data_IF_698924907625
#
_entry.id   IF_698924907625
#
_cell.length_a   1.000
_cell.length_b   1.000
_cell.length_c   1.000
_cell.angle_alpha   90.00
_cell.angle_beta   90.00
_cell.angle_gamma   90.00
#
_symmetry.space_group_name_H-M   'P 1'
#
loop_
_entity.id
_entity.type
_entity.pdbx_description
1 polymer ?
#
# COMPACT_ATOMS: atom_id res chain seq x y z
N UNK A 1 -29.01 2.09 2.98
CA UNK A 1 -28.56 1.32 1.98
C UNK A 1 -26.64 1.65 2.22
N UNK A 2 -26.10 0.15 3.37
CA UNK A 2 -25.38 -0.02 4.09
C UNK A 2 -23.75 0.42 2.43
N UNK A 3 -23.51 1.45 2.53
CA UNK A 3 -21.87 1.83 1.66
C UNK A 3 -20.90 1.09 1.40
N UNK A 4 -20.78 -0.40 1.43
CA UNK A 4 -19.79 -1.28 1.47
C UNK A 4 -18.92 -1.40 0.69
N UNK A 5 -17.44 -1.19 0.71
CA UNK A 5 -16.69 -1.15 -0.17
C UNK A 5 -16.80 -2.62 -1.32
N UNK A 6 -16.96 -2.64 -2.52
CA UNK A 6 -16.60 -3.42 -3.28
C UNK A 6 -15.51 -3.64 -4.02
N UNK A 7 -15.67 -4.83 -4.82
CA UNK A 7 -14.80 -4.95 -6.01
C UNK A 7 -14.57 -3.90 -6.70
N UNK A 8 -15.87 -3.30 -7.61
CA UNK A 8 -16.04 -2.46 -8.47
C UNK A 8 -15.68 -1.09 -8.15
N UNK A 9 -16.26 -0.89 -7.31
CA UNK A 9 -15.60 0.44 -6.47
C UNK A 9 -13.90 0.69 -6.40
N UNK A 10 -13.10 -0.42 -6.04
CA UNK A 10 -11.55 -0.37 -5.91
C UNK A 10 -11.33 -0.32 -6.98
N UNK A 11 -11.85 -0.81 -8.16
CA UNK A 11 -11.37 -0.81 -9.76
C UNK A 11 -11.40 0.78 -10.61
N UNK A 12 -13.12 1.42 -9.80
CA UNK A 12 -13.12 2.82 -10.09
C UNK A 12 -12.25 3.47 -9.15
N UNK A 13 -11.89 3.60 -8.35
CA UNK A 13 -10.46 4.50 -7.37
C UNK A 13 -9.37 3.82 -8.12
N UNK A 14 -8.65 2.73 -8.26
CA UNK A 14 -7.51 2.36 -9.20
C UNK A 14 -7.75 3.17 -10.65
N UNK A 15 -8.61 3.52 -11.55
CA UNK A 15 -8.95 4.49 -12.37
C UNK A 15 -8.40 5.72 -11.92
N UNK A 16 -9.13 6.13 -11.00
CA UNK A 16 -8.49 7.57 -10.67
C UNK A 16 -7.01 7.65 -10.49
N UNK A 17 -6.50 6.22 -9.19
CA UNK A 17 -5.01 6.65 -9.34
C UNK A 17 -4.90 6.88 -10.63
N UNK A 18 -4.96 5.91 -11.36
CA UNK A 18 -3.99 5.93 -13.03
C UNK A 18 -4.15 7.59 -13.37
N UNK A 19 -5.43 7.81 -13.50
CA UNK A 19 -5.28 9.39 -14.15
C UNK A 19 -4.19 9.95 -13.05
N UNK A 20 -4.61 10.48 -11.94
CA UNK A 20 -3.81 11.24 -11.38
C UNK A 20 -2.22 10.97 -11.34
N UNK A 21 -2.01 9.46 -11.74
CA UNK A 21 -0.44 9.37 -11.48
C UNK A 21 0.14 9.86 -12.76
N UNK A 22 -0.78 10.15 -14.35
CA UNK A 22 -0.18 10.34 -15.31
C UNK A 22 -0.34 12.38 -15.27
N UNK A 23 -0.80 13.12 -14.66
CA UNK A 23 -0.78 14.28 -14.74
C UNK A 23 0.18 14.73 -13.35
N UNK A 24 -0.04 14.28 -12.30
CA UNK A 24 0.72 14.71 -10.77
C UNK A 24 0.46 13.42 -10.52
N UNK A 25 1.67 12.76 -10.26
CA UNK A 25 1.80 11.59 -9.64
C UNK A 25 2.45 12.22 -8.10
N UNK A 26 3.09 12.65 -7.90
CA UNK A 26 3.41 13.28 -6.51
C UNK A 26 2.29 13.76 -5.84
N UNK A 27 0.95 13.69 -6.42
CA UNK A 27 0.08 13.70 -5.08
C UNK A 27 -0.69 12.34 -4.66
N UNK A 28 -0.75 11.57 -5.70
CA UNK A 28 -0.46 10.21 -5.01
C UNK A 28 0.23 9.95 -3.18
N UNK A 29 -0.95 9.53 -2.35
CA UNK A 29 -0.27 8.97 -1.55
C UNK A 29 -0.48 7.72 -1.31
N UNK A 30 0.53 7.40 0.05
CA UNK A 30 0.71 5.77 0.34
C UNK A 30 -0.66 5.10 0.42
N UNK A 31 -1.81 5.59 0.71
CA UNK A 31 -2.96 4.66 0.76
C UNK A 31 -3.83 4.89 0.04
N UNK A 32 -3.56 5.53 -1.29
CA UNK A 32 -4.09 5.55 -2.55
C UNK A 32 -3.51 5.07 -3.84
N UNK A 33 -2.47 4.33 -3.59
CA UNK A 33 -1.74 4.06 -4.90
C UNK A 33 -2.36 2.64 -5.52
N UNK A 34 -1.89 2.16 -6.63
CA UNK A 34 -2.77 1.63 -7.65
C UNK A 34 -2.39 0.10 -6.70
N UNK A 35 -1.44 -0.17 -6.56
CA UNK A 35 -1.60 -1.49 -5.99
C UNK A 35 -1.92 -1.73 -4.18
N UNK A 36 -1.66 -0.35 -3.62
CA UNK A 36 -2.33 -0.61 -2.05
C UNK A 36 -4.01 -0.76 -2.42
N UNK A 37 -4.80 0.13 -3.12
CA UNK A 37 -5.94 0.05 -2.97
C UNK A 37 -6.36 -2.04 -3.08
N UNK A 38 -5.42 -2.07 -4.11
CA UNK A 38 -6.09 -3.59 -4.47
C UNK A 38 -5.36 -4.46 -3.14
N UNK A 39 -4.22 -4.42 -2.61
CA UNK A 39 -3.76 -4.93 -1.50
C UNK A 39 -4.65 -5.10 -0.45
N UNK A 40 -4.96 -3.86 -0.01
CA UNK A 40 -5.95 -3.15 1.35
C UNK A 40 -6.99 -3.81 0.86
N UNK A 41 -7.68 -3.67 0.06
CA UNK A 41 -9.48 -4.40 -0.20
C UNK A 41 -9.07 -6.19 0.11
N UNK A 42 -8.33 -6.56 -0.87
CA UNK A 42 -8.25 -7.94 -0.94
C UNK A 42 -7.73 -9.04 -0.08
N UNK A 43 -7.24 -8.13 0.91
CA UNK A 43 -6.12 -8.69 2.19
C UNK A 43 -7.33 -8.65 3.45
N UNK A 44 -8.08 -8.25 3.52
CA UNK A 44 -8.91 -7.11 4.16
C UNK A 44 -10.47 -7.48 4.22
N UNK A 45 -10.90 -7.67 2.96
CA UNK A 45 -12.44 -7.04 2.63
C UNK A 45 -13.47 -8.04 3.20
N UNK A 46 -13.08 -9.69 3.57
CA UNK A 46 -13.85 -10.58 4.38
C UNK A 46 -13.43 -10.25 6.00
N UNK A 47 -12.70 -10.05 6.29
CA UNK A 47 -12.71 -9.93 7.93
C UNK A 47 -12.69 -8.74 8.41
N UNK A 48 -13.07 -7.51 7.62
CA UNK A 48 -12.98 -6.08 8.12
C UNK A 48 -13.76 -5.29 7.49
N UNK A 49 -14.39 -5.73 6.12
CA UNK A 49 -14.83 -4.85 4.97
C UNK A 49 -16.39 -4.38 6.27
N UNK A 50 -17.18 -4.89 7.23
CA UNK A 50 -18.11 -4.58 7.55
C UNK A 50 -17.74 -3.27 8.42
N UNK A 51 -16.53 -3.15 8.73
CA UNK A 51 -16.27 -1.69 9.72
C UNK A 51 -15.46 -0.35 8.42
N UNK A 52 -16.16 -1.06 6.84
CA UNK A 52 -15.56 0.28 6.17
C UNK A 52 -16.75 0.74 5.71
N UNK A 53 -16.81 2.20 5.52
CA UNK A 53 -18.03 2.92 4.70
C UNK A 53 -17.33 4.01 3.42
N UNK A 54 -17.84 4.04 2.49
CA UNK A 54 -17.20 4.58 1.17
C UNK A 54 -17.67 5.99 0.78
N UNK A 55 -16.86 7.15 0.28
CA UNK A 55 -17.61 8.28 -0.52
C UNK A 55 -17.46 7.88 -2.01
N UNK A 56 -18.11 8.26 -3.33
CA UNK A 56 -17.47 8.17 -4.38
C UNK A 56 -18.79 9.15 -4.57
N UNK A 57 -17.38 10.22 -5.56
CA UNK A 57 -17.69 11.57 -6.00
C UNK A 57 -17.74 11.50 -7.82
N UNK A 58 -18.85 11.58 -8.24
CA UNK A 58 -19.01 11.59 -9.97
C UNK A 58 -18.90 13.17 -10.92
N UNK A 59 -17.94 13.28 -11.56
CA UNK A 59 -18.42 14.05 -12.92
C UNK A 59 -18.69 13.93 -14.08
N UNK A 60 -19.98 13.81 -14.77
CA UNK A 60 -20.43 12.42 -15.12
C UNK A 60 -20.33 11.46 -14.64
N UNK A 61 -19.95 10.09 -15.46
CA UNK A 61 -19.50 8.85 -15.63
C UNK A 61 -18.31 8.91 -14.64
N UNK A 62 -17.45 9.76 -14.92
CA UNK A 62 -16.20 9.31 -14.36
C UNK A 62 -15.94 10.15 -12.23
N UNK A 63 -15.01 9.00 -11.91
CA UNK A 63 -15.17 9.15 -10.44
C UNK A 63 -14.21 9.99 -10.15
N UNK A 64 -13.93 10.73 -9.52
CA UNK A 64 -13.45 12.08 -9.56
C UNK A 64 -12.88 12.57 -7.78
N UNK A 65 -13.11 11.86 -6.89
CA UNK A 65 -13.19 11.97 -5.75
C UNK A 65 -13.60 10.48 -4.87
N UNK A 66 -13.08 10.22 -3.86
CA UNK A 66 -13.69 9.32 -3.34
C UNK A 66 -12.89 9.33 -2.16
N UNK A 67 -13.78 8.92 -0.70
CA UNK A 67 -13.18 8.57 0.65
C UNK A 67 -13.23 7.03 1.11
N UNK A 68 -12.69 6.33 1.50
CA UNK A 68 -12.92 5.34 2.33
C UNK A 68 -12.71 5.30 3.73
N UNK A 69 -13.41 5.38 4.57
CA UNK A 69 -13.34 5.15 6.29
C UNK A 69 -13.23 4.25 6.83
N UNK A 70 -12.35 3.61 7.12
CA UNK A 70 -12.21 2.56 8.30
C UNK A 70 -12.23 3.14 9.60
N UNK A 71 -13.22 2.09 10.11
CA UNK A 71 -14.06 2.14 11.18
C UNK A 71 -13.58 1.36 12.40
N UNK A 72 -13.76 2.41 14.05
CA UNK A 72 -13.42 0.97 15.08
C UNK A 72 -13.64 -0.51 14.64
N UNK A 73 -12.41 -1.17 15.22
CA UNK A 73 -12.97 -2.38 14.81
C UNK A 73 -11.90 -3.13 15.42
N UNK A 74 -12.28 -4.79 15.88
CA UNK A 74 -10.75 -5.83 16.12
C UNK A 74 -10.55 -6.47 15.15
N UNK A 75 -8.99 -6.69 15.67
CA UNK A 75 -8.04 -7.52 14.65
C UNK A 75 -7.79 -8.53 15.16
N UNK A 76 -8.15 -9.92 14.18
CA UNK A 76 -7.22 -11.27 15.25
C UNK A 76 -6.13 -11.05 14.17
N UNK A 77 -4.69 -11.68 14.79
CA UNK A 77 -3.88 -11.93 14.64
C UNK A 77 -3.07 -13.49 14.06
N UNK A 78 -2.44 -13.63 13.75
CA UNK A 78 -2.01 -15.07 13.62
C UNK A 78 -1.20 -15.58 14.59
N UNK A 79 -0.65 -14.78 15.41
CA UNK A 79 -0.33 -15.23 16.84
C UNK A 79 -1.46 -15.48 17.98
N UNK A 80 -2.54 -15.64 17.94
CA UNK A 80 -3.85 -15.33 18.45
C UNK A 80 -4.43 -14.18 19.43
N UNK A 81 -3.11 -13.00 19.28
CA UNK A 81 -4.05 -11.78 19.83
C UNK A 81 -4.66 -10.99 18.84
N UNK A 82 -5.44 -10.24 19.50
CA UNK A 82 -6.51 -9.50 19.23
C UNK A 82 -5.84 -7.87 19.38
N UNK A 83 -6.22 -6.98 18.39
CA UNK A 83 -5.64 -5.49 18.34
C UNK A 83 -7.06 -4.73 18.02
N UNK A 84 -7.44 -3.92 19.04
CA UNK A 84 -8.76 -2.84 19.04
C UNK A 84 -8.20 -1.88 18.63
N UNK A 85 -8.53 -1.40 17.17
CA UNK A 85 -8.35 -0.08 16.68
C UNK A 85 -9.49 0.75 17.14
N UNK A 86 -9.07 1.65 17.80
CA UNK A 86 -11.01 2.78 18.15
C UNK A 86 -10.82 4.28 18.09
N UNK A 87 -9.97 4.24 17.33
CA UNK A 87 -10.33 5.45 16.46
C UNK A 87 -10.60 5.40 14.84
N UNK A 88 -10.60 5.94 13.87
CA UNK A 88 -11.20 6.38 12.62
C UNK A 88 -9.90 6.68 11.73
N UNK A 89 -9.70 6.32 10.83
CA UNK A 89 -8.76 6.40 9.41
C UNK A 89 -9.32 6.65 8.14
N UNK A 90 -9.09 7.45 7.18
CA UNK A 90 -9.45 8.00 6.33
C UNK A 90 -8.08 7.49 4.97
N UNK A 91 -9.21 6.58 4.01
CA UNK A 91 -7.66 6.83 2.74
C UNK A 91 -8.91 7.92 2.02
N UNK A 92 -8.29 8.17 0.75
CA UNK A 92 -9.19 9.32 -0.13
C UNK A 92 -7.80 9.85 -0.88
N UNK A 93 -8.73 10.10 -1.99
CA UNK A 93 -7.97 10.84 -3.26
C UNK A 93 -9.29 11.81 -4.15
N UNK A 94 -8.82 12.76 -4.62
CA UNK A 94 -9.52 13.78 -5.08
C UNK A 94 -9.10 14.29 -6.73
N UNK A 95 -9.40 14.10 -7.82
CA UNK A 95 -8.22 14.27 -9.26
C UNK A 95 -8.37 16.06 -8.76
N UNK A 96 -7.00 16.39 -9.12
CA UNK A 96 -6.52 17.90 -9.09
C UNK A 96 -7.13 19.29 -9.86
N UNK A 97 -8.02 18.42 -10.55
CA UNK A 97 -8.90 19.53 -11.71
C UNK A 97 -10.34 19.56 -10.49
N UNK A 98 -10.28 18.81 -9.56
CA UNK A 98 -11.82 18.57 -8.31
C UNK A 98 -11.29 18.87 -7.47
N UNK A 99 -10.21 19.64 -7.32
CA UNK A 99 -9.69 20.07 -6.02
C UNK A 99 -10.81 20.34 -4.76
N UNK A 100 -11.76 21.05 -5.34
CA UNK A 100 -12.84 21.60 -4.60
C UNK A 100 -13.42 20.55 -3.81
N UNK A 101 -13.80 19.13 -3.78
CA UNK A 101 -15.01 18.19 -3.27
C UNK A 101 -13.58 18.15 -1.78
N UNK A 102 -12.19 18.15 -2.03
CA UNK A 102 -11.74 17.92 -0.66
C UNK A 102 -12.81 18.40 0.37
N UNK A 103 -13.39 19.23 0.41
CA UNK A 103 -14.19 19.33 1.51
C UNK A 103 -15.52 18.57 1.74
N UNK A 104 -15.80 18.04 0.55
CA UNK A 104 -17.04 17.12 0.40
C UNK A 104 -16.58 16.16 1.19
N UNK A 105 -15.52 15.29 1.00
CA UNK A 105 -14.98 14.06 1.44
C UNK A 105 -14.62 14.43 2.94
N UNK A 106 -13.87 15.42 3.67
CA UNK A 106 -13.68 16.12 4.72
C UNK A 106 -14.59 16.11 5.15
N UNK A 107 -15.89 16.97 4.96
CA UNK A 107 -17.03 16.78 5.95
C UNK A 107 -17.71 15.82 6.03
N UNK A 108 -17.78 14.51 5.29
CA UNK A 108 -18.60 13.30 4.81
C UNK A 108 -17.92 12.56 5.98
N UNK A 109 -16.26 12.40 6.07
CA UNK A 109 -15.65 11.71 6.98
C UNK A 109 -15.98 12.41 8.00
N UNK A 110 -15.69 13.63 8.92
CA UNK A 110 -16.10 14.24 10.16
C UNK A 110 -17.71 13.60 10.56
N UNK A 111 -18.50 13.67 9.95
CA UNK A 111 -19.66 13.11 9.89
C UNK A 111 -20.09 11.82 10.26
N UNK A 112 -18.87 11.17 9.56
CA UNK A 112 -19.04 9.31 9.46
C UNK A 112 -18.83 8.98 10.89
N UNK A 113 -17.81 9.65 11.23
CA UNK A 113 -16.65 9.00 12.21
C UNK A 113 -16.61 10.19 13.40
N UNK A 114 -18.17 11.10 13.61
CA UNK A 114 -17.99 12.05 14.58
C UNK A 114 -17.95 11.07 16.21
N UNK A 115 -17.72 11.53 17.05
CA UNK A 115 -17.14 11.45 18.89
C UNK A 115 -15.93 10.41 18.22
N UNK A 116 -15.23 10.40 17.00
CA UNK A 116 -13.96 9.64 17.39
C UNK A 116 -12.49 9.92 16.88
N UNK A 117 -11.31 9.73 17.40
CA UNK A 117 -10.06 10.11 17.25
C UNK A 117 -10.09 10.24 15.65
N UNK A 118 -9.72 10.52 14.70
CA UNK A 118 -9.66 10.52 13.76
C UNK A 118 -8.57 11.01 12.73
N UNK A 119 -8.16 9.74 11.93
CA UNK A 119 -6.57 10.36 11.18
C UNK A 119 -6.87 10.67 9.66
N UNK A 120 -5.80 10.82 9.14
CA UNK A 120 -5.68 10.67 7.54
C UNK A 120 -3.79 10.62 7.06
N UNK A 121 -3.89 10.79 6.24
CA UNK A 121 -2.68 10.82 5.45
C UNK A 121 -2.38 11.57 3.97
N UNK A 122 -2.67 12.67 4.14
CA UNK A 122 -2.48 13.41 3.19
C UNK A 122 -1.05 13.93 2.54
N UNK A 123 -0.85 13.69 1.24
CA UNK A 123 0.37 14.22 0.55
C UNK A 123 1.34 15.45 0.84
N UNK A 124 2.34 15.73 0.88
CA UNK A 124 2.98 16.70 1.32
C UNK A 124 2.89 17.72 -0.03
N UNK A 125 2.83 17.33 -1.26
CA UNK A 125 3.01 17.69 -2.33
C UNK A 125 1.62 18.21 -2.23
N UNK A 126 0.49 17.71 -2.03
CA UNK A 126 -0.71 18.78 -1.89
C UNK A 126 -1.16 19.55 -0.61
N UNK A 127 -0.51 20.88 -1.42
CA UNK A 127 -0.69 21.81 -0.32
C UNK A 127 -2.61 22.68 -0.38
N UNK A 128 -2.84 22.30 -1.43
CA UNK A 128 -4.42 22.83 -1.10
C UNK A 128 -4.91 22.04 -0.17
N UNK A 129 -5.30 20.80 -0.45
CA UNK A 129 -5.67 19.50 0.31
C UNK A 129 -5.01 20.01 2.31
N UNK A 130 -4.06 19.95 2.20
CA UNK A 130 -3.27 20.17 3.72
C UNK A 130 -3.66 21.40 4.39
N UNK A 131 -4.11 22.66 3.65
CA UNK A 131 -4.88 23.48 4.05
C UNK A 131 -6.45 23.56 4.52
N UNK A 132 -7.16 23.03 3.41
CA UNK A 132 -8.19 22.19 4.27
C UNK A 132 -8.29 21.37 4.73
N UNK A 133 -7.73 20.56 5.10
CA UNK A 133 -7.47 19.83 6.37
C UNK A 133 -7.55 20.26 7.82
N UNK A 134 -6.64 21.39 7.55
CA UNK A 134 -6.52 22.35 8.65
C UNK A 134 -7.73 23.10 9.01
N UNK A 135 -8.11 23.69 7.88
CA UNK A 135 -9.19 24.16 8.12
C UNK A 135 -10.34 23.77 9.12
N UNK A 136 -10.41 22.50 8.39
CA UNK A 136 -11.39 21.56 9.17
C UNK A 136 -11.19 20.93 10.79
N UNK A 137 -10.00 21.53 11.44
CA UNK A 137 -9.34 21.44 13.33
C UNK A 137 -8.54 20.20 13.08
N UNK A 138 -7.77 19.26 11.44
CA UNK A 138 -7.29 18.66 11.54
C UNK A 138 -5.56 19.29 12.01
N UNK A 139 -4.59 18.50 12.59
CA UNK A 139 -3.39 19.13 13.31
C UNK A 139 -2.18 17.86 12.97
N UNK A 140 -1.33 18.49 12.36
CA UNK A 140 -0.07 16.98 12.30
C UNK A 140 -0.20 16.66 13.77
N UNK A 141 -0.43 15.26 13.90
CA UNK A 141 0.31 14.23 14.07
C UNK A 141 1.45 14.44 14.78
N UNK A 142 1.78 14.72 16.17
CA UNK A 142 3.13 14.40 16.48
C UNK A 142 4.18 13.07 17.11
N UNK A 143 2.90 12.30 16.83
CA UNK A 143 3.86 11.01 17.04
C UNK A 143 4.08 10.14 15.63
N UNK A 144 2.89 10.72 15.17
CA UNK A 144 3.65 10.39 14.19
C UNK A 144 4.43 10.66 12.64
N UNK A 145 4.53 11.87 12.86
CA UNK A 145 5.68 12.75 12.59
C UNK A 145 6.85 12.68 13.58
N UNK A 146 6.96 11.69 14.63
CA UNK A 146 8.02 11.49 15.85
C UNK A 146 9.12 11.04 14.63
N UNK A 147 10.57 10.68 15.70
CA UNK A 147 11.61 9.81 15.13
C UNK A 147 11.40 8.25 14.83
N UNK A 148 10.44 7.48 15.37
CA UNK A 148 10.35 6.60 15.29
C UNK A 148 8.30 6.57 14.94
N UNK A 149 7.64 7.09 13.89
CA UNK A 149 6.55 7.84 13.73
C UNK A 149 6.38 6.71 12.47
N UNK A 150 4.90 6.98 11.83
CA UNK A 150 4.00 6.13 11.04
C UNK A 150 4.23 7.06 9.51
N UNK A 151 4.73 8.32 9.66
CA UNK A 151 4.87 9.05 8.28
C UNK A 151 5.86 8.26 6.94
N UNK A 152 4.92 7.52 6.14
CA UNK A 152 5.11 7.30 4.81
C UNK A 152 6.01 7.61 3.34
N UNK A 153 6.75 7.66 3.46
CA UNK A 153 7.40 8.03 1.98
C UNK A 153 7.04 6.88 0.49
N UNK A 154 6.77 7.67 -0.47
CA UNK A 154 6.61 7.28 -1.97
C UNK A 154 8.35 6.95 -2.52
N UNK A 155 8.66 6.19 -3.16
CA UNK A 155 9.90 6.15 -3.71
C UNK A 155 9.86 5.49 -5.30
N UNK A 156 10.81 6.00 -6.07
CA UNK A 156 10.69 5.58 -7.76
C UNK A 156 12.26 5.20 -7.78
N UNK A 157 11.67 4.35 -9.21
CA UNK A 157 13.19 4.10 -10.05
C UNK A 157 12.36 4.01 -11.39
N UNK A 158 13.22 4.40 -12.26
CA UNK A 158 13.44 3.93 -13.86
C UNK A 158 14.22 2.53 -13.68
N UNK A 159 13.06 1.75 -15.15
CA UNK A 159 13.71 0.25 -15.34
C UNK A 159 14.60 -0.08 -16.15
N UNK A 160 15.12 1.00 -16.95
CA UNK A 160 15.81 1.21 -17.95
C UNK A 160 17.68 0.74 -17.90
N UNK A 161 17.99 0.61 -16.34
CA UNK A 161 19.49 -0.15 -16.06
C UNK A 161 19.25 -0.85 -14.86
N UNK A 162 19.24 -1.98 -14.89
CA UNK A 162 19.36 -3.05 -13.63
C UNK A 162 20.40 -3.86 -13.34
N UNK A 163 20.70 -3.67 -12.67
CA UNK A 163 21.86 -4.59 -11.92
C UNK A 163 21.42 -6.13 -11.79
N UNK A 164 22.04 -7.25 -12.60
CA UNK A 164 21.95 -8.60 -12.38
C UNK A 164 21.61 -8.67 -10.59
N UNK A 165 20.33 -9.67 -10.44
CA UNK A 165 19.84 -10.00 -9.16
C UNK A 165 20.80 -11.20 -8.77
N UNK A 166 21.48 -11.31 -7.65
CA UNK A 166 22.28 -12.43 -7.49
C UNK A 166 21.85 -13.03 -5.91
N UNK A 167 21.60 -14.21 -6.01
CA UNK A 167 21.35 -14.87 -4.55
C UNK A 167 22.56 -15.49 -4.13
N UNK A 168 22.56 -16.32 -3.05
CA UNK A 168 23.57 -17.25 -2.20
C UNK A 168 23.04 -18.30 -2.60
N UNK A 169 24.06 -19.49 -2.61
CA UNK A 169 24.35 -20.72 -3.26
C UNK A 169 23.18 -21.33 -2.40
N UNK A 170 22.14 -22.03 -3.35
CA UNK A 170 21.07 -23.14 -2.98
C UNK A 170 19.50 -22.15 -2.72
N UNK A 171 19.72 -20.58 -3.07
CA UNK A 171 18.62 -19.95 -3.04
C UNK A 171 18.21 -20.32 -4.08
N UNK A 172 16.70 -19.94 -4.59
CA UNK A 172 15.68 -19.66 -5.87
C UNK A 172 15.08 -18.67 -5.65
N UNK A 173 14.52 -18.21 -6.88
CA UNK A 173 13.50 -17.41 -7.22
C UNK A 173 12.11 -18.52 -7.64
N UNK A 174 10.99 -18.10 -7.42
CA UNK A 174 9.92 -18.93 -7.56
C UNK A 174 8.95 -17.68 -7.49
N UNK A 175 7.55 -17.84 -8.05
CA UNK A 175 6.72 -17.09 -8.17
C UNK A 175 5.55 -18.10 -7.38
N UNK A 176 4.68 -17.24 -6.57
CA UNK A 176 3.67 -17.96 -6.21
C UNK A 176 2.80 -18.50 -6.77
N UNK A 177 2.20 -18.29 -8.77
CA UNK A 177 1.82 -19.73 -9.14
C UNK A 177 2.09 -20.44 -9.69
N UNK A 178 4.13 -20.65 -9.05
CA UNK A 178 4.70 -21.82 -8.93
C UNK A 178 4.65 -22.67 -7.40
N UNK A 179 4.38 -21.78 -6.62
CA UNK A 179 4.81 -22.39 -4.99
C UNK A 179 3.41 -22.55 -4.40
N UNK A 180 2.57 -21.94 -4.77
CA UNK A 180 1.04 -22.46 -4.34
C UNK A 180 0.64 -21.12 -3.21
N UNK A 181 -0.47 -21.66 -2.55
CA UNK A 181 -1.38 -20.56 -1.82
C UNK A 181 -0.32 -20.27 -0.64
N UNK A 182 -0.73 -21.85 -0.53
CA UNK A 182 0.46 -21.98 1.40
C UNK A 182 1.71 -21.07 1.20
N UNK A 183 2.87 -21.69 0.59
CA UNK A 183 3.97 -21.18 0.82
C UNK A 183 3.83 -19.26 0.60
N UNK A 184 3.04 -19.05 -0.16
CA UNK A 184 2.95 -17.41 -0.29
C UNK A 184 2.21 -16.80 0.94
N UNK A 185 1.51 -17.48 1.80
CA UNK A 185 0.65 -17.36 3.17
C UNK A 185 1.73 -17.11 3.97
N UNK A 186 2.78 -18.41 3.93
CA UNK A 186 3.88 -18.34 4.92
C UNK A 186 5.29 -17.54 4.61
N UNK A 187 5.21 -17.53 3.07
CA UNK A 187 6.57 -16.13 3.41
C UNK A 187 5.75 -15.20 4.12
N UNK A 188 4.53 -14.61 3.94
CA UNK A 188 4.22 -13.38 4.38
C UNK A 188 4.31 -13.43 5.81
N UNK A 189 3.73 -14.59 6.74
CA UNK A 189 3.27 -14.65 7.93
C UNK A 189 4.98 -14.62 8.72
N UNK A 190 5.81 -14.99 8.28
CA UNK A 190 7.17 -15.18 8.65
C UNK A 190 7.74 -13.79 8.26
N UNK A 191 7.47 -12.67 7.89
CA UNK A 191 8.25 -11.82 7.24
C UNK A 191 7.60 -10.55 7.99
N UNK A 192 6.24 -11.09 8.48
CA UNK A 192 5.34 -9.87 9.19
C UNK A 192 4.51 -10.62 10.66
N UNK A 193 5.38 -10.58 11.83
CA UNK A 193 5.30 -10.99 12.92
C UNK A 193 3.89 -10.16 13.38
N UNK A 194 2.89 -11.16 14.11
CA UNK A 194 1.31 -10.85 14.23
C UNK A 194 0.39 -9.78 13.08
N UNK A 195 0.69 -10.46 11.94
CA UNK A 195 0.08 -10.12 10.73
C UNK A 195 -1.75 -10.69 11.18
N UNK A 196 -2.48 -10.60 10.79
CA UNK A 196 -3.79 -10.47 10.14
C UNK A 196 -4.00 -11.08 9.03
N UNK A 197 -2.55 -12.00 8.23
CA UNK A 197 -3.00 -12.52 6.81
C UNK A 197 -3.38 -13.79 6.79
N UNK A 198 -4.01 -14.60 6.44
CA UNK A 198 -4.74 -15.89 6.14
C UNK A 198 -4.45 -16.53 4.51
N UNK A 199 -4.99 -17.51 4.72
CA UNK A 199 -5.75 -18.13 2.88
C UNK A 199 -6.84 -17.79 2.50
N UNK A 200 -7.41 -17.30 3.84
CA UNK A 200 -8.71 -16.16 3.02
C UNK A 200 -8.50 -14.90 2.25
N UNK A 201 -7.38 -14.05 3.21
CA UNK A 201 -7.04 -13.09 2.87
C UNK A 201 -6.16 -13.13 1.94
N UNK A 202 -5.33 -14.18 1.23
CA UNK A 202 -4.58 -14.48 0.56
C UNK A 202 -5.44 -14.80 -1.01
N UNK A 203 -7.24 -15.63 -0.81
CA UNK A 203 -7.65 -15.47 -1.82
C UNK A 203 -8.54 -14.53 -2.15
N UNK A 204 -8.69 -13.38 -1.51
CA UNK A 204 -9.16 -12.13 -1.22
C UNK A 204 -8.13 -11.27 -2.13
N UNK A 205 -6.96 -11.39 -1.98
CA UNK A 205 -6.04 -10.74 -2.79
C UNK A 205 -5.60 -11.23 -4.52
N UNK A 206 -5.65 -12.59 -4.07
CA UNK A 206 -5.80 -13.12 -5.74
C UNK A 206 -7.57 -12.95 -6.69
N UNK A 207 -8.51 -12.80 -6.03
CA UNK A 207 -9.75 -12.44 -6.65
C UNK A 207 -9.68 -10.87 -7.18
N UNK A 208 -8.52 -9.88 -6.78
CA UNK A 208 -8.49 -8.19 -7.13
C UNK A 208 -8.22 -8.91 -8.67
N UNK A 209 -8.43 -7.94 -9.70
CA UNK A 209 -8.16 -8.16 -11.29
C UNK A 209 -7.06 -7.63 -11.61
N UNK A 210 -6.27 -6.84 -10.31
CA UNK A 210 -4.82 -6.13 -10.55
C UNK A 210 -3.92 -7.53 -10.24
N UNK A 211 -4.39 -8.85 -9.15
CA UNK A 211 -3.45 -9.52 -9.11
C UNK A 211 -2.44 -10.68 -10.07
N UNK A 212 -1.63 -10.79 -10.18
CA UNK A 212 -0.63 -11.07 -11.41
C UNK A 212 0.00 -12.37 -10.73
N UNK A 213 0.08 -13.85 -10.13
CA UNK A 213 0.51 -14.61 -9.69
C UNK A 213 2.05 -14.48 -10.42
N UNK A 214 2.59 -14.63 -11.42
CA UNK A 214 3.56 -14.53 -11.83
C UNK A 214 4.63 -13.21 -11.86
N UNK A 215 3.42 -12.09 -11.10
CA UNK A 215 4.41 -11.29 -10.42
C UNK A 215 4.36 -11.19 -8.56
N UNK A 216 4.12 -12.73 -8.81
CA UNK A 216 4.40 -12.29 -7.12
C UNK A 216 5.53 -13.39 -6.70
N UNK A 217 6.43 -13.03 -6.60
CA UNK A 217 7.81 -13.36 -6.46
C UNK A 217 8.22 -13.10 -5.50
N UNK A 218 8.35 -14.73 -4.58
CA UNK A 218 9.20 -15.68 -3.65
C UNK A 218 10.42 -15.83 -4.15
N UNK A 219 11.32 -15.92 -2.51
CA UNK A 219 12.60 -16.67 -2.29
C UNK A 219 12.53 -17.76 -1.67
N UNK A 220 12.85 -19.21 -2.02
CA UNK A 220 12.98 -20.06 -1.36
C UNK A 220 14.43 -20.60 -0.77
N UNK A 221 14.69 -21.06 -0.11
CA UNK A 221 16.07 -20.93 0.66
C UNK A 221 16.50 -22.75 0.43
N UNK A 222 17.40 -23.22 0.89
CA UNK A 222 17.79 -24.37 0.27
C UNK A 222 17.21 -25.61 1.20
N UNK A 223 16.61 -25.41 2.18
CA UNK A 223 15.55 -26.25 3.13
C UNK A 223 13.65 -26.02 2.31
N UNK A 224 13.90 -25.42 1.26
CA UNK A 224 12.79 -25.30 1.22
C UNK A 224 11.23 -24.18 1.79
N UNK A 225 12.25 -23.22 2.99
CA UNK A 225 11.63 -22.52 3.76
C UNK A 225 11.37 -20.94 2.33
N UNK A 226 10.19 -20.05 2.32
CA UNK A 226 9.90 -19.02 1.57
C UNK A 226 10.54 -17.86 2.34
N UNK A 227 11.66 -17.73 2.00
CA UNK A 227 12.95 -16.78 2.69
C UNK A 227 12.76 -15.18 2.65
N UNK A 228 11.66 -14.85 1.53
CA UNK A 228 11.57 -13.67 0.91
C UNK A 228 9.99 -13.43 0.01
N UNK A 229 9.31 -12.52 0.30
CA UNK A 229 7.86 -12.45 -0.39
C UNK A 229 7.62 -10.57 -0.70
N UNK A 230 7.48 -10.60 -1.75
CA UNK A 230 6.97 -9.10 -2.76
C UNK A 230 6.00 -9.95 -3.96
N UNK A 231 4.83 -8.85 -3.74
CA UNK A 231 3.71 -8.76 -5.02
C UNK A 231 4.02 -8.10 -5.69
N UNK A 232 4.01 -7.66 -6.90
CA UNK A 232 4.40 -6.53 -7.60
C UNK A 232 2.79 -6.28 -8.61
N UNK A 233 2.37 -5.07 -8.20
CA UNK A 233 1.02 -5.02 -8.99
C UNK A 233 1.85 -3.69 -10.54
N UNK A 234 1.14 -4.24 -11.26
CA UNK A 234 1.31 -3.39 -12.93
C UNK A 234 0.09 -2.67 -13.11
N UNK A 235 0.38 -1.04 -13.22
CA UNK A 235 -0.52 -0.66 -13.87
C UNK A 235 -0.26 -0.44 -15.17
N UNK A 236 -0.68 -0.84 -16.18
CA UNK A 236 -0.34 -1.13 -17.45
C UNK A 236 -0.57 0.62 -18.29
N UNK A 237 -1.41 1.17 -17.88
CA UNK A 237 -1.96 2.21 -18.22
C UNK A 237 -0.30 3.34 -17.85
N UNK A 238 -0.16 3.41 -17.11
CA UNK A 238 1.55 4.22 -16.75
C UNK A 238 2.92 3.59 -16.90
N UNK A 239 2.44 2.44 -17.18
CA UNK A 239 3.81 1.63 -16.80
C UNK A 239 4.72 1.85 -16.10
N UNK A 240 3.76 2.06 -15.06
CA UNK A 240 4.18 1.41 -13.21
C UNK A 240 4.33 0.36 -12.37
N UNK A 241 5.14 0.02 -11.82
CA UNK A 241 4.70 -1.28 -11.05
C UNK A 241 5.01 -0.98 -9.68
N UNK A 242 4.36 -1.63 -8.60
CA UNK A 242 4.30 -1.31 -7.37
C UNK A 242 4.87 -2.40 -6.91
N UNK A 243 5.49 -2.36 -5.73
CA UNK A 243 6.17 -3.58 -4.98
C UNK A 243 5.52 -3.15 -3.46
N UNK A 244 4.29 -3.90 -3.23
CA UNK A 244 3.58 -4.06 -2.27
C UNK A 244 2.86 -5.42 -1.87
N UNK A 245 3.32 -6.19 -0.73
CA UNK A 245 4.24 -5.87 0.32
C UNK A 245 5.67 -6.24 -0.01
N UNK A 246 6.79 -5.98 0.43
CA UNK A 246 8.34 -6.51 0.52
C UNK A 246 8.35 -6.51 1.95
N UNK A 247 9.12 -8.19 1.98
CA UNK A 247 9.42 -8.61 3.30
C UNK A 247 10.36 -9.78 3.16
N UNK A 248 11.04 -9.87 4.06
CA UNK A 248 12.16 -10.96 4.71
C UNK A 248 12.13 -11.42 5.48
N UNK A 249 12.06 -13.14 5.90
CA UNK A 249 11.67 -13.96 6.69
C UNK A 249 13.28 -13.56 7.97
N UNK A 250 12.73 -13.77 9.29
CA UNK A 250 14.01 -12.51 10.27
C UNK A 250 14.88 -13.36 9.99
N UNK A 251 15.13 -14.89 9.87
CA UNK A 251 16.04 -15.64 10.09
C UNK A 251 17.07 -15.75 9.02
N UNK A 252 16.89 -15.04 7.79
CA UNK A 252 17.15 -14.87 6.48
C UNK A 252 17.01 -13.54 6.37
N UNK A 253 17.38 -12.49 6.75
CA UNK A 253 18.04 -11.15 6.59
C UNK A 253 19.23 -10.77 6.34
N UNK A 254 19.87 -9.95 6.20
CA UNK A 254 21.18 -9.54 5.74
C UNK A 254 22.16 -10.26 5.45
N UNK A 255 21.84 -11.05 4.42
CA UNK A 255 21.91 -12.26 2.88
C UNK A 255 21.80 -11.71 1.46
N UNK A 256 21.25 -10.52 1.73
CA UNK A 256 21.63 -9.82 0.49
C UNK A 256 19.68 -10.49 -0.28
N UNK A 257 18.82 -10.93 0.17
CA UNK A 257 17.87 -11.60 -0.73
C UNK A 257 16.39 -10.73 -0.66
N UNK A 258 16.35 -9.75 0.16
CA UNK A 258 15.75 -8.49 -0.62
C UNK A 258 16.20 -7.62 -1.43
N UNK A 259 17.19 -7.67 -1.73
CA UNK A 259 18.35 -6.60 -2.97
C UNK A 259 17.80 -7.64 -4.10
N UNK A 260 18.00 -8.87 -3.86
CA UNK A 260 18.25 -9.97 -4.66
C UNK A 260 16.75 -10.04 -5.39
N UNK A 261 15.84 -9.97 -4.72
CA UNK A 261 14.37 -10.70 -4.87
C UNK A 261 13.68 -8.90 -5.53
N UNK A 262 14.18 -7.92 -5.01
CA UNK A 262 13.63 -6.63 -5.49
C UNK A 262 14.09 -6.02 -7.19
N UNK A 263 15.38 -6.59 -7.56
CA UNK A 263 16.15 -6.66 -9.01
C UNK A 263 15.42 -7.50 -9.76
N UNK A 264 15.43 -8.87 -8.81
CA UNK A 264 14.54 -9.96 -10.09
C UNK A 264 13.00 -9.37 -10.07
N UNK A 265 12.34 -8.65 -9.38
CA UNK A 265 10.99 -8.31 -9.66
C UNK A 265 10.78 -7.25 -10.30
N UNK A 266 11.95 -6.13 -10.61
CA UNK A 266 12.14 -5.32 -11.66
C UNK A 266 12.60 -5.69 -13.38
N UNK A 267 13.20 -7.14 -13.25
CA UNK A 267 14.23 -7.11 -14.41
C UNK A 267 12.18 -7.84 -14.88
N UNK A 268 11.89 -8.47 -14.35
CA UNK A 268 10.60 -9.23 -14.77
C UNK A 268 9.18 -8.06 -14.56
N UNK A 269 9.24 -6.93 -14.12
CA UNK A 269 8.36 -6.12 -14.38
C UNK A 269 8.30 -5.36 -15.61
N UNK A 270 9.75 -4.79 -15.95
CA UNK A 270 10.29 -4.30 -17.66
C UNK A 270 10.26 -5.47 -18.11
N UNK A 271 10.09 -6.78 -18.23
CA UNK A 271 9.43 -7.73 -18.94
C UNK A 271 8.00 -7.67 -19.50
N UNK A 272 7.64 -7.39 -18.40
CA UNK A 272 5.45 -7.19 -18.61
C UNK A 272 5.36 -6.12 -19.23
N UNK A 273 6.56 -4.68 -19.34
CA UNK A 273 6.04 -3.66 -19.70
C UNK A 273 6.42 -2.41 -19.19
N UNK A 274 6.55 -2.44 -17.74
CA UNK A 274 6.67 -1.66 -16.86
C UNK A 274 8.23 -0.70 -17.33
N UNK A 275 8.21 0.56 -16.90
CA UNK A 275 9.48 1.57 -17.16
C UNK A 275 9.78 2.02 -16.30
N UNK A 276 9.06 2.22 -15.21
CA UNK A 276 9.12 2.61 -13.62
C UNK A 276 8.90 1.86 -12.16
N UNK A 277 9.44 1.52 -11.45
CA UNK A 277 9.14 0.57 -10.22
C UNK A 277 8.84 2.34 -9.14
N UNK A 278 7.99 1.51 -8.43
CA UNK A 278 7.37 2.15 -6.90
C UNK A 278 7.41 1.42 -6.04
N UNK A 279 7.81 2.17 -4.75
CA UNK A 279 7.65 1.25 -3.20
C UNK A 279 8.17 2.11 -2.27
N UNK A 280 6.31 2.28 -1.63
CA UNK A 280 6.51 3.13 -0.40
C UNK A 280 6.97 2.37 0.70
N UNK A 281 7.61 3.27 2.14
CA UNK A 281 8.27 3.09 3.44
C UNK A 281 8.18 3.77 4.21
N UNK A 282 8.44 3.38 5.44
CA UNK A 282 7.68 4.50 7.06
C UNK A 282 9.64 4.95 6.51
N UNK A 283 9.17 6.44 6.28
CA UNK A 283 10.42 7.18 6.31
C UNK A 283 11.06 7.66 7.27
N UNK A 284 10.34 7.70 8.66
CA UNK A 284 10.86 7.95 10.07
C UNK A 284 12.24 7.80 10.05
N UNK A 285 13.52 8.61 10.43
CA UNK A 285 14.63 8.63 10.87
C UNK A 285 15.07 7.36 11.56
N UNK A 286 14.36 6.85 12.72
CA UNK A 286 15.07 5.43 13.38
C UNK A 286 14.13 4.31 13.10
N UNK A 287 13.54 4.58 11.25
CA UNK A 287 13.27 3.24 10.62
C UNK A 287 13.64 3.10 9.53
N UNK A 288 15.17 2.94 9.69
CA UNK A 288 16.07 3.03 8.02
C UNK A 288 16.07 2.02 7.16
N UNK A 289 15.63 0.77 8.04
CA UNK A 289 15.66 -0.83 7.05
C UNK A 289 15.19 -0.95 5.83
N UNK A 290 14.01 -0.32 5.46
CA UNK A 290 13.25 -0.44 4.06
C UNK A 290 13.99 0.63 3.22
N UNK A 291 13.74 1.75 3.63
CA UNK A 291 14.47 3.02 2.82
C UNK A 291 15.89 2.53 2.78
N UNK A 292 16.73 2.02 3.26
CA UNK A 292 18.44 1.63 3.00
C UNK A 292 18.32 0.69 2.29
N UNK A 293 17.28 -0.30 1.83
CA UNK A 293 16.93 -1.13 1.14
C UNK A 293 17.01 -0.84 -0.13
N UNK A 294 15.58 0.12 -0.26
CA UNK A 294 15.27 0.41 -1.49
C UNK A 294 16.30 1.15 -2.08
N UNK A 295 17.00 2.02 -1.60
CA UNK A 295 17.60 2.86 -2.03
C UNK A 295 19.65 2.37 -2.43
N UNK A 296 19.68 1.16 -1.60
CA UNK A 296 20.66 0.53 -2.09
C UNK A 296 20.67 -0.46 -3.91
N UNK A 297 19.00 -0.17 -4.22
CA UNK A 297 18.32 -0.93 -5.70
C UNK A 297 18.29 0.52 -6.09
N UNK A 298 18.74 1.75 -6.39
CA UNK A 298 18.57 2.41 -6.80
C UNK A 298 17.29 3.80 -6.54
N UNK A 299 16.48 3.14 -5.63
CA UNK A 299 15.22 3.77 -5.78
C UNK A 299 15.14 5.36 -4.77
N UNK A 300 14.62 5.95 -5.27
CA UNK A 300 14.70 7.56 -4.47
C UNK A 300 13.11 8.25 -4.47
N UNK A 301 13.24 9.12 -2.89
CA UNK A 301 11.93 9.54 -2.54
C UNK A 301 11.43 10.45 -3.86
N UNK A 302 9.84 10.20 -4.02
CA UNK A 302 9.74 11.41 -5.16
C UNK A 302 7.92 11.99 -4.46
N UNK A 303 8.15 11.30 -3.09
CA UNK A 303 6.59 12.03 -2.28
C UNK A 303 6.90 11.34 -0.82
N UNK A 304 6.21 12.20 -0.04
CA UNK A 304 5.80 11.30 1.52
C UNK A 304 4.17 12.28 1.92
N UNK A 305 4.00 11.40 2.80
CA UNK A 305 2.37 11.47 3.44
C UNK A 305 2.53 12.46 4.79
N UNK A 306 1.97 13.45 5.45
CA UNK A 306 1.82 14.15 6.59
C UNK A 306 0.55 13.07 7.43
N UNK A 307 0.73 12.64 8.44
CA UNK A 307 0.23 12.42 9.29
C UNK A 307 -0.70 13.16 10.19
N UNK A 308 -1.94 13.27 9.72
CA UNK A 308 -2.99 14.42 10.71
C UNK A 308 -3.85 13.86 11.58
N UNK A 309 -4.02 14.05 12.63
CA UNK A 309 -5.30 13.88 13.44
C UNK A 309 -5.78 14.88 13.41
N UNK A 310 -7.14 14.62 14.03
CA UNK A 310 -8.55 15.59 14.81
C UNK A 310 -8.39 14.19 15.97
N UNK A 311 -8.88 14.93 17.58
CA UNK A 311 -9.34 14.39 18.40
C UNK A 311 -10.78 14.13 17.99
N UNK A 312 -11.35 12.89 19.04
CA UNK A 312 -12.79 13.02 19.15
C UNK A 312 -13.49 14.31 19.55
#
# INVERSE_FOLDING_TARGET
MTDLLTAADVQLMQGLAQRITAVRPELVNSDASYGELAWNWGRAHAAQGASWVRRLCFAGDDLVAWGWAHLPRSVRRSDGSVKDITGAHLAYQVHPEHAELVDEVIGWFDATADGLERTVLPGAADKFGLERWAAHGYRPDPDGLGDTGSWTQLNERALDVLEKPVLPDGFRFRTAAEAGAEAAVQAHLAAWEASSYSLESYEGVRATPAYRGDLHVLVEAPDGTMAASTIMWLDDANKTVEFEPVGTHPDYRRRGLGRAMLLHGMDRARAAGATHATVACLGAPGRPAARGLYYSVGFREISRDVPLLKPA
#
